data_IF_301158999519
#
_entry.id   IF_301158999519
#
_cell.length_a   1.000
_cell.length_b   1.000
_cell.length_c   1.000
_cell.angle_alpha   90.00
_cell.angle_beta   90.00
_cell.angle_gamma   90.00
#
_symmetry.space_group_name_H-M   'P 1'
#
loop_
_entity.id
_entity.type
_entity.pdbx_description
1 polymer ?
#
# COMPACT_ATOMS: atom_id res chain seq x y z
N UNK A 1 -10.19 46.49 8.55
CA UNK A 1 -11.56 46.19 7.78
C UNK A 1 -11.55 45.57 6.64
N UNK A 2 -11.65 44.71 6.48
CA UNK A 2 -12.23 43.48 6.51
C UNK A 2 -13.48 43.65 5.32
N UNK A 3 -13.73 43.04 4.28
CA UNK A 3 -13.41 41.50 3.86
C UNK A 3 -13.47 41.95 2.15
N UNK A 4 -13.35 40.58 1.53
CA UNK A 4 -14.59 39.90 0.10
C UNK A 4 -13.36 38.82 -0.46
N UNK A 5 -13.97 38.07 -0.19
CA UNK A 5 -13.35 36.46 -0.82
C UNK A 5 -14.16 36.83 -2.28
N UNK A 6 -13.54 36.19 -3.18
CA UNK A 6 -14.12 36.03 -4.57
C UNK A 6 -13.57 34.49 -5.02
N UNK A 7 -14.41 33.23 -4.22
CA UNK A 7 -14.66 32.09 -4.59
C UNK A 7 -13.15 31.49 -6.00
N UNK A 8 -12.57 30.70 -5.14
CA UNK A 8 -12.23 29.60 -5.98
C UNK A 8 -12.82 28.45 -5.96
N UNK A 9 -13.81 28.26 -6.94
CA UNK A 9 -14.83 27.44 -7.03
C UNK A 9 -13.99 25.80 -7.53
N UNK A 10 -14.25 25.36 -6.39
CA UNK A 10 -13.20 23.26 -6.76
C UNK A 10 -14.27 22.56 -6.74
N UNK A 11 -14.57 22.36 -8.40
CA UNK A 11 -15.27 21.43 -8.80
C UNK A 11 -14.41 20.14 -8.11
N UNK A 12 -14.79 20.00 -7.18
CA UNK A 12 -14.52 18.70 -5.93
C UNK A 12 -14.96 17.20 -6.26
N UNK A 13 -14.29 16.47 -7.44
CA UNK A 13 -14.59 15.54 -7.68
C UNK A 13 -15.30 14.60 -7.45
N UNK A 14 -16.38 14.03 -8.57
CA UNK A 14 -17.17 13.05 -8.13
C UNK A 14 -16.86 11.81 -7.43
N UNK A 15 -16.02 11.61 -6.48
CA UNK A 15 -15.49 10.35 -5.72
C UNK A 15 -16.48 9.34 -5.83
N UNK A 16 -16.90 8.71 -6.25
CA UNK A 16 -17.55 7.40 -5.71
C UNK A 16 -17.15 6.71 -4.64
N UNK A 17 -16.74 7.16 -3.55
CA UNK A 17 -17.73 6.53 -2.47
C UNK A 17 -17.41 5.24 -2.16
N UNK A 18 -16.55 3.98 -2.72
CA UNK A 18 -16.88 2.31 -2.35
C UNK A 18 -15.97 1.55 -2.48
N UNK A 19 -15.15 2.02 -3.52
CA UNK A 19 -13.84 1.23 -4.39
C UNK A 19 -12.77 1.01 -3.36
N UNK A 20 -11.57 0.17 -3.48
CA UNK A 20 -10.90 -0.47 -2.63
C UNK A 20 -9.83 0.34 -3.64
N UNK A 21 -8.88 0.88 -3.21
CA UNK A 21 -8.02 1.92 -4.34
C UNK A 21 -6.82 0.90 -4.52
N UNK A 22 -7.20 0.61 -6.35
CA UNK A 22 -5.92 -0.15 -7.27
C UNK A 22 -4.79 0.21 -7.01
N UNK A 23 -4.44 1.05 -6.36
CA UNK A 23 -2.47 1.38 -6.04
C UNK A 23 -2.46 0.16 -4.57
N UNK A 24 -3.49 0.44 -3.50
CA UNK A 24 -3.41 -0.26 -2.39
C UNK A 24 -3.14 -1.65 -2.81
N UNK A 25 -4.15 -2.38 -3.89
CA UNK A 25 -4.60 -3.56 -4.29
C UNK A 25 -3.21 -4.02 -4.76
N UNK A 26 -2.89 -3.27 -5.37
CA UNK A 26 -1.20 -3.90 -6.41
C UNK A 26 -0.02 -3.83 -5.51
N UNK A 27 0.13 -3.18 -4.22
CA UNK A 27 0.90 -3.01 -3.32
C UNK A 27 1.05 -4.78 -2.50
N UNK A 28 -0.69 -4.81 -2.29
CA UNK A 28 -0.82 -6.24 -1.40
C UNK A 28 -0.60 -7.02 -1.89
N UNK A 29 -0.99 -7.40 -3.21
CA UNK A 29 -1.01 -8.46 -4.65
C UNK A 29 0.75 -8.66 -4.29
N UNK A 30 1.52 -7.40 -4.53
CA UNK A 30 3.22 -7.79 -4.80
C UNK A 30 3.51 -8.54 -3.56
N UNK A 31 3.25 -7.66 -2.44
CA UNK A 31 3.71 -8.20 -0.82
C UNK A 31 3.00 -9.79 -0.77
N UNK A 32 1.90 -10.47 -1.12
CA UNK A 32 1.03 -11.57 -1.55
C UNK A 32 2.23 -12.25 -2.14
N UNK A 33 2.43 -12.04 -3.42
CA UNK A 33 3.27 -12.59 -4.29
C UNK A 33 5.37 -12.70 -3.61
N UNK A 34 5.41 -11.96 -2.73
CA UNK A 34 7.05 -11.64 -2.58
C UNK A 34 6.84 -13.19 -1.82
N UNK A 35 5.84 -13.27 -0.61
CA UNK A 35 5.90 -14.24 0.69
C UNK A 35 5.80 -15.41 -0.19
N UNK A 36 4.78 -15.83 -1.17
CA UNK A 36 4.51 -16.93 -1.77
C UNK A 36 6.20 -17.42 -2.68
N UNK A 37 6.52 -16.47 -2.91
CA UNK A 37 8.13 -16.75 -3.59
C UNK A 37 9.12 -17.06 -3.07
N UNK A 38 9.30 -16.49 -1.81
CA UNK A 38 9.97 -16.49 -0.95
C UNK A 38 10.03 -15.86 0.49
N UNK A 39 8.95 -16.80 1.27
CA UNK A 39 8.26 -16.77 2.58
C UNK A 39 9.52 -16.02 3.96
N UNK A 40 10.75 -16.09 3.69
CA UNK A 40 11.26 -15.97 4.38
C UNK A 40 12.01 -14.47 4.15
N UNK A 41 12.17 -13.72 2.92
CA UNK A 41 12.33 -13.17 2.40
C UNK A 41 11.67 -11.71 2.31
N UNK A 42 11.75 -10.55 2.88
CA UNK A 42 11.38 -8.89 3.21
C UNK A 42 11.87 -8.67 1.66
N UNK A 43 10.98 -7.67 1.32
CA UNK A 43 11.48 -6.93 -0.33
C UNK A 43 11.66 -5.53 0.45
N UNK A 44 12.39 -5.17 -0.20
CA UNK A 44 13.14 -3.71 -0.14
C UNK A 44 11.99 -2.90 -0.62
N UNK A 45 11.77 -1.60 -0.10
CA UNK A 45 10.72 -0.92 -0.36
C UNK A 45 11.19 0.04 -2.33
N UNK A 46 12.42 0.15 -2.44
CA UNK A 46 12.69 0.38 -4.05
C UNK A 46 12.51 -0.82 -5.04
N UNK A 47 12.32 -2.32 -4.80
CA UNK A 47 11.69 -3.27 -5.55
C UNK A 47 10.01 -3.30 -5.73
N UNK A 48 9.67 -3.24 -3.88
CA UNK A 48 8.00 -2.69 -4.03
C UNK A 48 7.44 -2.00 -4.74
N UNK A 49 7.84 -0.95 -4.83
CA UNK A 49 7.35 0.07 -5.88
C UNK A 49 7.55 -0.25 -7.08
N UNK A 50 8.81 -0.37 -7.66
CA UNK A 50 9.17 -1.21 -9.04
C UNK A 50 8.01 -2.42 -9.18
N UNK A 51 7.85 -3.25 -8.46
CA UNK A 51 6.77 -4.23 -9.07
C UNK A 51 4.99 -3.62 -9.05
N UNK A 52 5.17 -2.91 -7.99
CA UNK A 52 3.56 -2.40 -7.68
C UNK A 52 3.69 -1.09 -8.71
N UNK A 53 4.08 -0.89 -9.66
CA UNK A 53 4.56 0.59 -10.53
C UNK A 53 4.11 1.85 -10.09
N UNK A 54 4.08 2.37 -8.67
CA UNK A 54 3.94 2.78 -7.99
C UNK A 54 5.31 3.90 -7.62
N UNK A 55 4.52 5.03 -7.46
CA UNK A 55 6.14 6.14 -7.57
C UNK A 55 6.45 5.98 -5.57
N UNK A 56 7.33 6.19 -5.70
CA UNK A 56 8.42 6.13 -3.39
C UNK A 56 7.46 6.34 -2.71
N UNK A 57 7.14 8.25 -2.89
CA UNK A 57 6.32 8.63 -2.32
C UNK A 57 4.52 8.14 -2.00
N UNK A 58 3.99 7.54 -3.38
CA UNK A 58 2.55 6.86 -3.52
C UNK A 58 2.77 5.75 -2.36
N UNK A 59 4.03 4.82 -2.57
CA UNK A 59 4.14 3.82 -1.79
C UNK A 59 4.07 3.62 -0.04
N UNK A 60 4.46 5.01 -0.12
CA UNK A 60 5.07 4.86 1.43
C UNK A 60 3.60 5.67 2.08
N UNK A 61 2.97 6.37 1.51
CA UNK A 61 1.72 6.71 2.13
C UNK A 61 0.94 5.32 2.17
N UNK A 62 0.57 4.24 1.28
CA UNK A 62 -0.29 2.98 1.19
C UNK A 62 0.22 2.39 2.40
N UNK A 63 1.88 2.25 2.48
CA UNK A 63 2.59 1.48 3.41
C UNK A 63 2.16 2.27 5.00
N UNK A 64 2.26 3.35 4.97
CA UNK A 64 1.87 3.67 6.42
C UNK A 64 0.70 3.40 7.05
N UNK A 65 -0.67 3.48 5.45
CA UNK A 65 -2.02 3.09 6.48
C UNK A 65 -2.19 1.50 6.40
N UNK A 66 -1.25 0.62 5.00
CA UNK A 66 -1.20 -0.70 5.83
C UNK A 66 -0.59 -1.47 6.85
N UNK A 67 0.45 0.02 7.80
CA UNK A 67 1.48 -0.58 8.89
C UNK A 67 -0.18 -0.48 10.02
N UNK A 68 -0.79 0.53 9.80
CA UNK A 68 -1.60 1.07 10.92
C UNK A 68 -2.87 -0.22 10.80
N UNK A 69 -2.92 -0.58 10.07
CA UNK A 69 -4.38 -1.89 9.86
C UNK A 69 -3.52 -2.87 10.38
N UNK A 70 -2.55 -3.31 10.91
CA UNK A 70 -1.98 -4.25 10.74
C UNK A 70 -1.45 -5.29 9.94
N UNK A 71 -1.65 -5.14 8.33
CA UNK A 71 -1.37 -5.95 7.53
C UNK A 71 -0.42 -5.97 7.06
N UNK A 72 0.94 -5.24 7.41
CA UNK A 72 1.88 -5.08 6.55
C UNK A 72 2.81 -4.83 7.72
N UNK A 73 4.06 -5.50 7.74
CA UNK A 73 5.13 -5.04 8.55
C UNK A 73 6.30 -3.66 7.81
N UNK A 74 6.69 -3.08 7.68
CA UNK A 74 7.87 -2.34 7.44
C UNK A 74 9.18 -2.13 8.62
N UNK A 75 10.17 -2.78 7.50
CA UNK A 75 11.36 -2.26 8.90
C UNK A 75 12.24 -0.96 8.06
N UNK A 76 12.45 0.16 8.43
CA UNK A 76 13.47 1.12 7.71
C UNK A 76 14.63 0.84 8.74
N UNK A 77 15.80 0.88 7.94
CA UNK A 77 17.14 0.55 8.00
C UNK A 77 17.94 2.51 8.62
N UNK A 78 18.38 2.67 9.03
CA UNK A 78 19.24 3.70 9.38
C UNK A 78 19.76 4.34 8.82
N UNK A 79 19.70 3.76 7.02
CA UNK A 79 20.71 4.42 6.25
C UNK A 79 19.59 4.79 5.32
N UNK A 80 18.43 4.81 5.55
CA UNK A 80 17.15 5.30 4.83
C UNK A 80 16.79 4.23 4.06
N UNK A 81 17.29 2.89 3.79
CA UNK A 81 16.50 1.59 3.14
C UNK A 81 15.81 1.22 4.12
N UNK A 82 14.49 0.53 3.53
CA UNK A 82 13.53 -0.15 3.99
C UNK A 82 12.99 -1.43 3.10
N UNK A 83 12.67 -2.15 4.46
CA UNK A 83 11.84 -3.31 3.78
C UNK A 83 10.41 -3.36 4.21
N UNK A 84 9.72 -3.97 3.40
CA UNK A 84 8.04 -4.32 3.71
C UNK A 84 7.73 -5.85 3.54
N UNK A 85 7.09 -6.49 4.28
CA UNK A 85 6.31 -8.10 4.23
C UNK A 85 5.41 -7.93 4.97
N UNK A 86 4.33 -8.75 4.72
CA UNK A 86 3.19 -9.20 5.25
C UNK A 86 2.95 -9.74 6.65
N UNK A 87 2.39 -9.07 7.63
CA UNK A 87 1.99 -9.43 8.86
C UNK A 87 1.31 -10.99 8.54
N UNK A 88 0.90 -11.55 9.88
CA UNK A 88 0.15 -12.81 9.86
C UNK A 88 -1.27 -12.16 9.93
N UNK A 89 -1.75 -11.16 9.92
CA UNK A 89 -2.76 -10.99 9.43
C UNK A 89 -2.75 -10.44 8.11
N UNK A 90 -2.08 -9.87 7.21
CA UNK A 90 -1.82 -9.77 6.20
C UNK A 90 -1.73 -10.51 5.43
N UNK A 91 -1.27 -11.82 5.77
CA UNK A 91 -0.87 -13.23 4.71
C UNK A 91 -2.57 -13.65 5.28
N UNK A 92 -3.30 -13.91 6.23
CA UNK A 92 -4.82 -14.64 6.02
C UNK A 92 -5.25 -13.74 5.39
N UNK A 93 -5.59 -12.30 4.80
CA UNK A 93 -6.42 -11.23 4.91
C UNK A 93 -5.76 -11.61 2.90
N UNK A 94 -4.67 -11.40 2.38
CA UNK A 94 -4.03 -11.39 1.05
C UNK A 94 -4.45 -13.36 0.71
N UNK A 95 -4.47 -14.10 1.60
CA UNK A 95 -4.92 -15.48 1.31
C UNK A 95 -6.32 -15.32 0.68
N UNK A 96 -7.40 -15.12 1.50
CA UNK A 96 -8.57 -14.77 1.20
C UNK A 96 -9.07 -13.92 0.17
N UNK A 97 -8.29 -13.00 -0.32
CA UNK A 97 -8.55 -11.96 -0.72
C UNK A 97 -8.11 -12.00 -2.84
N UNK A 98 -6.86 -13.20 -2.43
CA UNK A 98 -5.95 -13.22 -3.95
C UNK A 98 -5.53 -14.83 -3.80
N UNK A 99 -6.44 -15.54 -2.87
CA UNK A 99 -5.89 -16.80 -2.49
C UNK A 99 -6.94 -17.86 -2.26
N UNK A 100 -7.79 -18.09 -3.87
CA UNK A 100 -8.27 -19.25 -4.01
C UNK A 100 -7.66 -20.00 -5.65
N UNK A 101 -6.00 -20.44 -5.41
CA UNK A 101 -6.26 -21.45 -6.12
C UNK A 101 -4.86 -22.57 -5.72
N UNK A 102 -5.61 -23.44 -4.30
CA UNK A 102 -5.14 -24.34 -4.30
C UNK A 102 -5.97 -25.30 -5.27
N UNK A 103 -5.48 -26.44 -5.55
CA UNK A 103 -5.84 -27.45 -6.89
C UNK A 103 -7.29 -28.05 -6.30
#
# INVERSE_FOLDING_TARGET
MHDEQANNDIDGDDGDGGGIDPTLVAILEQLWRAHRETPDREWSLAKLSKQAGVPMSGLRRHLTALVDSGLVVTTLSEDGTGRASLSDDGRTFCAEVFGDAAP
#
